data_IF_467247358305
#
_entry.id   IF_467247358305
#
_cell.length_a   1.000
_cell.length_b   1.000
_cell.length_c   1.000
_cell.angle_alpha   90.00
_cell.angle_beta   90.00
_cell.angle_gamma   90.00
#
_symmetry.space_group_name_H-M   'P 1'
#
loop_
_entity.id
_entity.type
_entity.pdbx_description
1 polymer ?
#
# COMPACT_ATOMS: atom_id res chain seq x y z
N UNK A 1 -1.56 -9.33 15.36
CA UNK A 1 -1.08 -8.83 14.35
C UNK A 1 -0.74 -9.94 13.48
N UNK A 2 0.78 -10.25 14.11
CA UNK A 2 1.31 -11.71 12.61
C UNK A 2 0.34 -12.81 12.91
N UNK A 3 -0.17 -13.32 14.28
CA UNK A 3 -1.16 -14.73 14.17
C UNK A 3 -2.38 -14.53 13.46
N UNK A 4 -2.47 -13.21 13.50
CA UNK A 4 -4.13 -12.84 12.75
C UNK A 4 -4.11 -12.67 11.36
N UNK A 5 -2.87 -12.72 10.71
CA UNK A 5 -2.58 -12.76 9.22
C UNK A 5 -1.82 -13.50 9.00
N UNK A 6 -1.38 -14.73 9.82
CA UNK A 6 -1.10 -16.20 9.11
C UNK A 6 -1.77 -16.37 8.17
N UNK A 7 -0.68 -17.24 6.95
CA UNK A 7 -0.98 -17.39 5.61
C UNK A 7 -1.78 -16.75 5.13
N UNK A 8 -1.70 -15.30 5.07
CA UNK A 8 -2.20 -14.58 3.88
C UNK A 8 -3.94 -14.51 4.20
N UNK A 9 -4.43 -14.66 6.19
CA UNK A 9 -6.03 -15.15 6.01
C UNK A 9 -6.05 -13.80 7.17
N UNK A 10 -6.92 -13.69 6.80
CA UNK A 10 -7.53 -12.87 8.15
C UNK A 10 -8.43 -13.70 9.19
N UNK A 11 -7.90 -13.95 10.17
CA UNK A 11 -8.47 -15.02 11.35
C UNK A 11 -9.55 -14.29 12.20
N UNK A 12 -9.76 -12.94 12.79
CA UNK A 12 -10.38 -12.66 13.53
C UNK A 12 -10.53 -11.19 12.84
N UNK A 13 -11.65 -10.52 12.54
CA UNK A 13 -12.28 -9.12 12.07
C UNK A 13 -13.71 -9.10 13.10
N UNK A 14 -13.53 -9.37 14.37
CA UNK A 14 -14.68 -8.38 15.06
C UNK A 14 -14.18 -7.01 15.70
N UNK A 15 -14.75 -6.46 16.44
CA UNK A 15 -14.63 -5.05 16.49
C UNK A 15 -13.57 -4.55 17.62
N UNK A 16 -13.54 -5.66 18.49
CA UNK A 16 -12.33 -5.59 19.64
C UNK A 16 -10.79 -5.61 18.99
N UNK A 17 -11.12 -6.69 18.07
CA UNK A 17 -9.68 -7.55 17.28
C UNK A 17 -8.91 -6.10 16.75
N UNK A 18 -10.43 -5.61 15.66
CA UNK A 18 -9.63 -4.39 14.54
C UNK A 18 -9.56 -2.88 15.95
N UNK A 19 -10.33 -3.03 16.68
CA UNK A 19 -9.39 -1.69 17.39
C UNK A 19 -8.26 -1.35 17.78
N UNK A 20 -7.95 -2.88 18.41
CA UNK A 20 -6.56 -3.41 18.73
C UNK A 20 -5.52 -3.17 17.93
N UNK A 21 -6.01 -4.03 16.66
CA UNK A 21 -4.90 -3.56 15.41
C UNK A 21 -4.91 -2.16 14.62
N UNK A 22 -5.59 -1.49 14.88
CA UNK A 22 -5.89 -0.20 14.75
C UNK A 22 -4.75 0.69 15.37
N UNK A 23 -4.25 0.25 16.92
CA UNK A 23 -3.50 1.18 18.18
C UNK A 23 -2.59 0.59 17.58
N UNK A 24 -2.30 -0.91 17.41
CA UNK A 24 -1.00 -1.61 16.87
C UNK A 24 0.21 -0.69 15.61
N UNK A 25 -1.10 -0.45 14.25
CA UNK A 25 -0.83 0.00 13.44
C UNK A 25 -0.34 1.73 13.49
N UNK A 26 -1.02 3.02 14.49
CA UNK A 26 -0.42 3.83 14.42
C UNK A 26 0.58 3.61 14.78
N UNK A 27 0.81 2.29 16.31
CA UNK A 27 2.17 2.81 16.65
C UNK A 27 3.43 2.17 15.96
N UNK A 28 3.28 1.62 15.32
CA UNK A 28 3.99 1.07 14.09
C UNK A 28 4.38 2.11 12.95
N UNK A 29 3.74 2.44 12.44
CA UNK A 29 3.80 4.13 11.80
C UNK A 29 4.52 5.07 12.03
N UNK A 30 4.38 5.19 13.58
CA UNK A 30 4.96 6.54 14.53
C UNK A 30 6.33 5.93 13.99
N UNK A 31 7.00 4.29 14.49
CA UNK A 31 8.04 3.83 14.75
C UNK A 31 9.01 4.27 13.11
N UNK A 32 8.01 3.68 12.35
CA UNK A 32 8.21 4.35 10.96
C UNK A 32 9.16 5.56 10.68
N UNK A 33 8.10 6.19 10.97
CA UNK A 33 9.02 7.56 10.92
C UNK A 33 10.14 8.19 11.77
N UNK A 34 10.12 7.51 12.60
CA UNK A 34 11.17 7.95 14.03
C UNK A 34 12.13 7.54 14.03
N UNK A 35 11.96 6.09 14.05
CA UNK A 35 13.50 4.97 14.42
C UNK A 35 13.85 4.39 12.97
N UNK A 36 14.13 5.00 12.17
CA UNK A 36 14.81 4.70 11.28
C UNK A 36 14.76 3.35 10.90
N UNK A 37 16.46 2.85 11.04
CA UNK A 37 17.52 1.99 10.46
C UNK A 37 16.89 0.55 11.27
N UNK A 38 16.35 0.34 12.80
CA UNK A 38 15.97 -0.50 13.75
C UNK A 38 14.23 -1.02 12.86
N UNK A 39 13.92 0.01 13.07
CA UNK A 39 12.54 -0.39 12.06
C UNK A 39 12.55 -1.60 11.15
N UNK A 40 13.16 -1.05 10.18
CA UNK A 40 13.74 -1.22 8.96
C UNK A 40 13.24 -2.43 9.06
N UNK A 41 14.48 -2.80 9.73
CA UNK A 41 14.99 -4.62 9.30
C UNK A 41 13.89 -4.74 10.69
N UNK A 42 13.05 -4.55 11.25
CA UNK A 42 12.14 -5.32 11.59
C UNK A 42 10.94 -6.02 10.77
N UNK A 43 10.62 -4.46 10.03
CA UNK A 43 9.45 -5.01 8.97
C UNK A 43 9.63 -5.85 7.88
N UNK A 44 11.26 -5.56 7.51
CA UNK A 44 11.74 -6.57 6.53
C UNK A 44 12.43 -7.98 7.00
N UNK A 45 12.69 -8.04 7.83
CA UNK A 45 12.69 -9.52 8.13
C UNK A 45 11.81 -9.91 8.74
N UNK A 46 10.72 -9.37 9.57
CA UNK A 46 9.55 -10.40 9.71
C UNK A 46 8.18 -10.22 8.91
N UNK A 47 8.65 -9.76 7.95
CA UNK A 47 7.63 -9.51 7.05
C UNK A 47 6.48 -8.50 6.89
N UNK A 48 6.54 -7.52 7.98
CA UNK A 48 5.26 -7.07 8.53
C UNK A 48 4.31 -6.42 7.66
N UNK A 49 4.78 -5.63 6.45
CA UNK A 49 4.11 -5.05 5.46
C UNK A 49 2.94 -6.23 4.69
N UNK A 50 3.74 -6.97 4.37
CA UNK A 50 2.97 -8.31 3.90
C UNK A 50 1.68 -8.69 4.79
N UNK A 51 2.52 -8.81 5.95
CA UNK A 51 1.15 -9.03 7.55
C UNK A 51 -0.15 -8.30 7.30
N UNK A 52 0.66 -7.18 7.34
CA UNK A 52 -0.40 -5.65 7.91
C UNK A 52 -1.35 -5.54 6.16
N UNK A 53 -1.16 -6.25 5.10
CA UNK A 53 -1.45 -5.80 3.63
C UNK A 53 -3.17 -7.26 3.45
N UNK A 54 -2.41 -7.79 4.41
CA UNK A 54 -3.89 -9.03 4.77
C UNK A 54 -5.04 -7.79 4.84
N UNK A 55 -5.08 -7.36 5.93
CA UNK A 55 -5.81 -6.41 6.87
C UNK A 55 -6.79 -5.30 5.56
N UNK A 56 -6.21 -5.14 4.76
CA UNK A 56 -7.12 -4.91 3.42
C UNK A 56 -8.09 -5.79 3.34
N UNK A 57 -8.56 -6.87 3.64
CA UNK A 57 -9.27 -7.78 3.35
C UNK A 57 -10.69 -7.63 4.39
N UNK A 58 -10.32 -6.54 5.19
CA UNK A 58 -11.39 -6.30 6.42
C UNK A 58 -12.78 -6.02 6.47
N UNK A 59 -13.93 -6.69 6.79
CA UNK A 59 -14.86 -5.83 6.92
C UNK A 59 -15.15 -4.55 7.14
N UNK A 60 -14.09 -3.87 7.92
CA UNK A 60 -14.25 -2.80 8.47
C UNK A 60 -13.09 -1.55 8.15
N UNK A 61 -13.94 -0.37 7.28
CA UNK A 61 -13.11 -0.02 6.30
C UNK A 61 -12.18 1.13 7.14
N UNK A 62 -12.15 1.15 8.27
CA UNK A 62 -11.17 1.76 9.41
C UNK A 62 -9.83 1.39 9.31
N UNK A 63 -10.19 -0.17 9.13
CA UNK A 63 -8.83 -0.68 9.40
C UNK A 63 -7.92 -1.33 7.71
N UNK A 64 -8.34 -1.48 7.36
CA UNK A 64 -8.44 -1.15 5.91
C UNK A 64 -7.37 0.35 5.77
N UNK A 65 -8.51 1.23 5.94
CA UNK A 65 -7.74 2.67 5.70
C UNK A 65 -6.44 2.94 6.62
N UNK A 66 -5.87 2.28 7.65
CA UNK A 66 -4.86 2.48 8.57
C UNK A 66 -3.74 1.46 8.11
N UNK A 67 -4.41 0.32 7.29
CA UNK A 67 -3.12 -0.49 6.56
C UNK A 67 -2.62 0.25 5.55
N UNK A 68 -3.52 0.49 4.56
CA UNK A 68 -2.98 1.57 3.50
C UNK A 68 -2.16 2.86 4.17
N UNK A 69 -2.33 3.65 4.91
CA UNK A 69 -1.76 4.88 5.30
C UNK A 69 -0.60 4.20 6.01
N UNK A 70 -0.29 2.92 6.59
CA UNK A 70 0.82 2.39 7.31
C UNK A 70 1.77 2.32 5.38
N UNK A 71 1.18 1.66 4.60
CA UNK A 71 2.06 1.42 3.45
C UNK A 71 2.63 2.82 3.16
N UNK A 72 1.22 3.59 3.09
CA UNK A 72 1.62 4.84 2.62
C UNK A 72 2.64 5.91 3.01
N UNK A 73 2.83 5.45 4.57
CA UNK A 73 4.19 5.88 5.37
C UNK A 73 5.46 5.28 4.69
N UNK A 74 5.57 4.30 4.87
CA UNK A 74 6.69 3.40 4.13
C UNK A 74 7.00 3.84 2.85
N UNK A 75 6.13 4.34 1.43
CA UNK A 75 6.66 4.78 0.66
C UNK A 75 7.12 6.18 0.92
N UNK A 76 6.56 6.88 1.68
CA UNK A 76 7.04 7.79 1.81
C UNK A 76 8.50 8.59 2.16
N UNK A 77 8.92 7.53 2.65
CA UNK A 77 10.58 6.98 3.07
C UNK A 77 11.14 7.53 2.23
N UNK A 78 10.89 6.78 1.02
CA UNK A 78 11.53 6.77 -0.56
C UNK A 78 13.14 6.17 -0.30
N UNK A 79 12.93 4.78 0.81
CA UNK A 79 13.98 4.65 0.72
C UNK A 79 14.07 2.86 -0.03
N UNK A 80 15.12 2.85 -0.89
CA UNK A 80 15.27 1.45 -1.62
C UNK A 80 15.21 -0.03 -1.21
N UNK A 81 15.58 -0.02 0.15
CA UNK A 81 15.20 -1.75 0.66
C UNK A 81 13.72 -1.47 0.49
N UNK A 82 12.61 -0.57 1.31
CA UNK A 82 11.76 -0.68 1.21
C UNK A 82 11.18 -0.92 -0.02
N UNK A 83 11.41 -0.15 -1.58
CA UNK A 83 11.21 -0.07 -2.27
C UNK A 83 11.49 -1.52 -2.84
N UNK A 84 12.49 -2.13 -3.10
CA UNK A 84 12.74 -3.44 -3.52
C UNK A 84 11.80 -4.86 -2.48
N UNK A 85 11.59 -4.46 -1.15
CA UNK A 85 10.96 -5.61 -0.60
C UNK A 85 9.36 -5.82 -1.07
N UNK A 86 8.89 -4.36 -1.00
CA UNK A 86 7.51 -3.78 -1.87
C UNK A 86 7.32 -4.07 -3.70
N UNK A 87 8.63 -4.25 -3.93
CA UNK A 87 8.70 -4.57 -5.22
C UNK A 87 8.68 -6.58 -5.52
N UNK A 88 9.57 -6.66 -4.68
CA UNK A 88 9.88 -8.21 -4.50
C UNK A 88 8.64 -8.77 -4.20
N UNK A 89 7.85 -8.71 -3.35
CA UNK A 89 6.97 -9.35 -1.97
C UNK A 89 5.71 -9.20 -3.20
N UNK A 90 5.67 -8.49 -4.04
CA UNK A 90 4.14 -7.66 -5.19
C UNK A 90 3.29 -7.57 -3.71
N UNK A 91 3.65 -6.33 -3.11
CA UNK A 91 2.79 -5.53 -1.88
C UNK A 91 1.65 -4.98 -2.76
N UNK A 92 1.85 -4.58 -3.72
CA UNK A 92 0.62 -3.53 -4.28
C UNK A 92 -0.40 -4.70 -4.56
N UNK A 93 -0.52 -5.91 -4.80
CA UNK A 93 -1.80 -6.67 -5.60
C UNK A 93 -2.77 -6.52 -4.11
N UNK A 94 -2.52 -6.34 -3.14
CA UNK A 94 -3.88 -6.75 -1.94
C UNK A 94 -4.41 -5.25 -1.56
N UNK A 95 -3.97 -3.76 -2.55
CA UNK A 95 -4.24 -2.71 -2.81
C UNK A 95 -4.65 -2.34 -4.20
N UNK A 96 -4.44 -3.36 -5.16
CA UNK A 96 -5.00 -3.09 -5.94
C UNK A 96 -6.28 -3.76 -5.99
N UNK A 97 -6.31 -5.34 -5.62
CA UNK A 97 -7.61 -5.71 -5.08
C UNK A 97 -8.61 -5.46 -4.50
N UNK A 98 -8.32 -4.64 -3.49
CA UNK A 98 -9.16 -3.54 -2.21
C UNK A 98 -9.56 -2.02 -3.60
N UNK A 99 -8.93 -1.84 -4.68
CA UNK A 99 -9.79 -0.76 -5.29
C UNK A 99 -10.54 -1.54 -6.54
N UNK A 100 -10.37 -2.34 -7.06
CA UNK A 100 -11.40 -3.19 -8.07
C UNK A 100 -12.59 -3.85 -7.10
N UNK A 101 -12.39 -3.79 -6.13
CA UNK A 101 -13.58 -4.35 -4.83
C UNK A 101 -14.78 -3.18 -5.05
N UNK A 102 -13.57 -2.04 -4.83
CA UNK A 102 -14.33 -0.78 -4.73
C UNK A 102 -15.34 -0.29 -6.19
N UNK A 103 -15.31 -0.57 -7.05
CA UNK A 103 -15.79 -0.69 -7.99
C UNK A 103 -16.76 0.29 -8.56
N UNK A 104 -15.38 1.73 -8.44
CA UNK A 104 -15.40 3.14 -8.59
C UNK A 104 -16.44 3.95 -7.37
N UNK A 105 -16.63 2.85 -6.60
CA UNK A 105 -17.42 4.04 -5.65
C UNK A 105 -16.27 5.54 -5.11
N UNK A 106 -16.58 6.16 -5.28
CA UNK A 106 -15.89 7.31 -4.64
C UNK A 106 -15.84 7.95 -2.85
N UNK A 107 -15.23 6.64 -2.33
CA UNK A 107 -15.15 6.89 -1.23
C UNK A 107 -13.86 7.31 -0.58
N UNK A 108 -13.91 7.38 0.91
CA UNK A 108 -12.29 7.37 1.44
C UNK A 108 -11.16 6.75 1.20
N UNK A 109 -11.29 5.57 1.57
CA UNK A 109 -11.02 4.23 0.34
C UNK A 109 -10.56 4.54 -0.55
N UNK A 110 -11.26 4.82 -1.80
CA UNK A 110 -10.83 5.55 -3.36
C UNK A 110 -9.85 6.55 -2.82
N UNK A 111 -10.24 7.58 -2.47
CA UNK A 111 -9.38 8.90 -2.52
C UNK A 111 -8.07 8.59 -2.03
N UNK A 112 -7.46 7.60 -1.11
CA UNK A 112 -6.74 7.64 -0.03
C UNK A 112 -5.62 6.57 -1.20
N UNK A 113 -6.27 5.69 -1.87
CA UNK A 113 -5.81 4.76 -2.71
C UNK A 113 -5.21 5.81 -4.06
N UNK A 114 -6.30 6.37 -4.43
CA UNK A 114 -5.47 7.24 -5.09
C UNK A 114 -4.21 8.60 -4.89
N UNK A 115 -4.50 8.89 -3.59
CA UNK A 115 -3.44 10.22 -3.03
C UNK A 115 -2.20 9.18 -3.25
N UNK A 116 -2.38 7.58 -2.90
CA UNK A 116 -0.20 7.04 -2.88
C UNK A 116 -0.31 6.91 -4.04
N UNK A 117 -0.69 6.80 -4.88
CA UNK A 117 -0.39 6.34 -6.54
C UNK A 117 -0.02 7.93 -6.88
N UNK A 118 -0.60 9.14 -6.78
CA UNK A 118 -0.08 9.98 -7.08
C UNK A 118 1.16 10.83 -6.33
N UNK A 119 1.32 10.12 -5.05
CA UNK A 119 2.06 10.66 -4.55
C UNK A 119 3.35 9.90 -4.99
N UNK A 120 3.66 8.28 -5.78
CA UNK A 120 4.79 8.02 -6.33
C UNK A 120 4.83 8.36 -7.40
N UNK A 121 4.05 9.04 -8.12
CA UNK A 121 4.29 9.78 -9.25
C UNK A 121 4.69 11.54 -8.81
N UNK A 122 4.39 12.05 -8.00
CA UNK A 122 4.62 13.58 -7.62
C UNK A 122 6.35 13.70 -7.02
N UNK A 123 6.50 12.77 -6.73
CA UNK A 123 7.80 12.04 -5.75
C UNK A 123 8.61 11.24 -6.74
N UNK A 124 8.43 11.02 -7.83
CA UNK A 124 8.92 10.49 -9.05
C UNK A 124 9.71 9.31 -8.16
N UNK A 125 9.54 8.28 -7.53
CA UNK A 125 9.63 6.95 -7.23
C UNK A 125 9.67 5.59 -8.28
N UNK A 126 10.45 5.92 -8.92
CA UNK A 126 10.92 5.49 -10.42
C UNK A 126 10.21 3.87 -10.13
N UNK A 127 11.03 3.45 -9.09
CA UNK A 127 11.00 1.38 -9.30
C UNK A 127 9.71 1.56 -9.01
N UNK A 128 9.35 2.35 -8.12
CA UNK A 128 7.73 1.78 -7.32
C UNK A 128 6.92 2.00 -8.51
N UNK A 129 6.71 3.30 -8.96
CA UNK A 129 6.05 3.69 -10.75
C UNK A 129 5.90 2.44 -11.56
N UNK A 130 7.26 2.36 -12.11
CA UNK A 130 7.66 0.75 -12.96
C UNK A 130 6.85 -0.54 -12.31
N UNK A 131 6.83 -0.92 -11.53
CA UNK A 131 6.23 -1.72 -10.83
C UNK A 131 4.67 -2.04 -11.19
N UNK A 132 4.60 -0.87 -10.50
CA UNK A 132 2.65 -0.80 -10.96
C UNK A 132 2.56 -0.61 -11.96
N UNK A 133 2.90 0.22 -13.10
CA UNK A 133 2.41 0.17 -14.48
C UNK A 133 2.63 -0.98 -15.56
N UNK A 134 3.91 -1.37 -15.23
CA UNK A 134 4.65 -2.63 -15.66
C UNK A 134 2.98 -4.19 -15.40
N UNK A 135 2.57 -4.11 -13.80
CA UNK A 135 2.12 -5.80 -13.22
C UNK A 135 0.58 -5.30 -13.54
N UNK A 136 0.26 -3.42 -13.13
CA UNK A 136 -1.08 -3.42 -13.06
C UNK A 136 -1.78 -2.37 -14.35
N UNK A 137 -0.95 -2.22 -14.66
CA UNK A 137 -1.06 -0.93 -16.00
C UNK A 137 -2.81 -1.71 -16.73
N UNK A 138 -3.02 -2.60 -17.21
CA UNK A 138 -4.36 -3.37 -17.94
C UNK A 138 -5.28 -2.97 -17.27
N UNK A 139 -5.55 -3.04 -16.04
CA UNK A 139 -6.47 -3.03 -15.11
C UNK A 139 -6.58 -1.16 -14.80
N UNK A 140 -5.51 -0.95 -14.55
CA UNK A 140 -5.54 1.02 -13.93
C UNK A 140 -5.77 1.47 -15.14
N UNK A 141 -5.65 0.98 -16.72
CA UNK A 141 -5.64 1.94 -17.50
C UNK A 141 -7.57 2.32 -18.17
N UNK A 142 -8.04 1.30 -17.14
CA UNK A 142 -10.10 1.17 -17.42
C UNK A 142 -10.20 1.91 -16.59
N UNK A 143 -9.21 2.92 -15.49
CA UNK A 143 -10.04 4.13 -15.10
C UNK A 143 -9.80 4.74 -15.26
N UNK A 144 -11.06 5.51 -15.78
CA UNK A 144 -11.53 6.96 -17.14
C UNK A 144 -11.81 7.73 -15.60
N UNK A 145 -12.12 7.55 -14.99
CA UNK A 145 -12.93 8.72 -14.00
C UNK A 145 -11.89 9.56 -12.55
N UNK A 146 -11.06 9.51 -12.89
CA UNK A 146 -9.26 9.97 -12.54
C UNK A 146 -8.46 10.20 -13.70
N UNK A 147 -7.48 11.23 -13.55
CA UNK A 147 -6.50 11.42 -14.27
C UNK A 147 -5.09 10.54 -13.87
N UNK A 148 -5.25 10.29 -12.29
CA UNK A 148 -3.84 9.53 -11.81
C UNK A 148 -3.46 8.42 -12.07
N UNK A 149 -3.94 7.64 -12.60
CA UNK A 149 -2.91 6.42 -13.58
C UNK A 149 -2.69 6.87 -14.73
N UNK A 150 -3.50 7.64 -15.46
CA UNK A 150 -3.34 7.95 -16.56
C UNK A 150 -1.60 8.83 -16.54
N UNK A 151 -2.10 9.74 -15.60
CA UNK A 151 -0.65 10.34 -15.19
C UNK A 151 0.59 9.75 -14.85
N UNK A 152 0.01 8.45 -14.37
CA UNK A 152 1.14 7.51 -13.70
C UNK A 152 1.99 7.32 -15.02
N UNK A 153 1.34 6.41 -15.89
CA UNK A 153 1.87 5.70 -17.24
C UNK A 153 2.60 6.92 -17.93
N UNK A 154 2.00 8.06 -18.03
CA UNK A 154 2.89 8.90 -19.08
C UNK A 154 4.41 9.48 -18.38
N UNK A 155 4.39 9.61 -16.80
CA UNK A 155 5.25 9.39 -16.45
C UNK A 155 6.73 8.40 -16.54
N UNK A 156 5.84 7.18 -16.59
CA UNK A 156 6.63 5.86 -16.67
C UNK A 156 7.34 6.10 -18.24
N UNK A 157 6.49 6.47 -18.92
CA UNK A 157 7.13 6.52 -20.59
C UNK A 157 8.04 7.38 -20.52
N UNK A 158 7.83 8.31 -20.20
CA UNK A 158 9.04 9.26 -20.35
C UNK A 158 10.63 9.06 -19.78
N UNK A 159 10.76 8.10 -18.84
CA UNK A 159 11.51 7.64 -18.10
C UNK A 159 12.15 6.64 -18.86
N UNK A 160 11.25 5.57 -20.24
CA UNK A 160 12.15 5.11 -20.77
C UNK A 160 12.70 5.81 -22.28
N UNK A 161 11.85 6.76 -22.36
CA UNK A 161 12.42 7.57 -23.74
C UNK A 161 13.71 8.54 -23.43
N UNK A 162 14.15 8.22 -22.12
CA UNK A 162 15.71 8.96 -21.57
C UNK A 162 16.48 7.79 -21.25
#
# INVERSE_FOLDING_TARGET
LLQNTAEGTLAKDDYRTVQLLGLILELLSFCVEHHTFHIRTCIINKDLLRCILVLMKSSHTFLVLCALRFMRKIIALKDDFYNRYIIKGNLFAPVIDAFIRNNGRYNLLDSAILEMFEFIKLEDIKTLMSHVVENYGKVLDEVDYVQTFKGLRIRYNQHQDK
#
